data_IF_296744883872
#
_entry.id   IF_296744883872
#
_cell.length_a   1.000
_cell.length_b   1.000
_cell.length_c   1.000
_cell.angle_alpha   90.00
_cell.angle_beta   90.00
_cell.angle_gamma   90.00
#
_symmetry.space_group_name_H-M   'P 1'
#
loop_
_entity.id
_entity.type
_entity.pdbx_description
1 polymer ?
#
# COMPACT_ATOMS: atom_id res chain seq x y z
N UNK A 1 12.72 -19.35 -5.09
CA UNK A 1 12.05 -18.24 -4.10
C UNK A 1 12.21 -16.61 -4.34
N UNK A 2 13.67 -16.07 -3.87
CA UNK A 2 13.95 -14.87 -3.77
C UNK A 2 14.71 -14.25 -5.42
N UNK A 3 14.88 -15.32 -6.33
CA UNK A 3 15.25 -14.57 -7.76
C UNK A 3 13.63 -14.39 -8.51
N UNK A 4 12.33 -14.98 -8.20
CA UNK A 4 11.46 -14.75 -8.67
C UNK A 4 10.64 -13.87 -8.26
N UNK A 5 10.88 -13.14 -6.89
CA UNK A 5 10.17 -11.71 -6.07
C UNK A 5 11.46 -10.89 -7.36
N UNK A 6 12.68 -10.86 -7.29
CA UNK A 6 13.51 -10.04 -7.58
C UNK A 6 13.08 -9.54 -9.02
N UNK A 7 12.54 -10.62 -10.05
CA UNK A 7 12.03 -10.26 -11.24
C UNK A 7 11.09 -9.65 -11.26
N UNK A 8 9.97 -10.50 -10.60
CA UNK A 8 8.30 -9.71 -10.57
C UNK A 8 8.77 -8.16 -10.14
N UNK A 9 9.11 -7.67 -9.49
CA UNK A 9 9.68 -6.51 -9.27
C UNK A 9 10.06 -5.43 -9.80
N UNK A 10 11.42 -6.01 -10.52
CA UNK A 10 11.74 -5.20 -11.91
C UNK A 10 10.71 -5.14 -12.78
N UNK A 11 9.66 -6.34 -13.03
CA UNK A 11 8.75 -5.69 -14.04
C UNK A 11 7.84 -5.22 -13.41
N UNK A 12 6.98 -5.13 -12.35
CA UNK A 12 6.39 -4.19 -11.71
C UNK A 12 6.93 -2.15 -12.02
N UNK A 13 7.93 -2.26 -11.62
CA UNK A 13 9.07 -1.15 -11.29
C UNK A 13 9.17 -0.31 -13.39
N UNK A 14 9.02 -1.30 -14.11
CA UNK A 14 9.25 -1.08 -15.58
C UNK A 14 7.76 -0.84 -15.83
N UNK A 15 7.14 -1.21 -15.74
CA UNK A 15 5.53 -1.47 -16.03
C UNK A 15 5.01 -0.06 -15.56
N UNK A 16 5.16 0.18 -14.53
CA UNK A 16 5.13 1.74 -13.52
C UNK A 16 5.97 2.94 -14.46
N UNK A 17 7.08 2.66 -14.83
CA UNK A 17 7.99 3.88 -15.99
C UNK A 17 7.13 3.74 -17.15
N UNK A 18 6.36 3.11 -17.90
CA UNK A 18 5.84 3.31 -18.84
C UNK A 18 4.44 3.65 -19.02
N UNK A 19 4.07 3.49 -17.76
CA UNK A 19 2.65 4.26 -17.27
C UNK A 19 2.99 5.81 -17.18
N UNK A 20 3.58 6.40 -16.73
CA UNK A 20 4.57 7.80 -16.49
C UNK A 20 4.47 8.75 -18.00
N UNK A 21 5.31 7.65 -19.34
CA UNK A 21 5.42 8.04 -20.34
C UNK A 21 4.15 7.80 -20.92
N UNK A 22 3.31 7.25 -21.33
CA UNK A 22 1.98 6.52 -22.00
C UNK A 22 0.93 7.46 -21.14
N UNK A 23 0.87 8.16 -20.15
CA UNK A 23 0.55 8.94 -19.42
C UNK A 23 0.73 10.54 -20.10
N UNK A 24 1.64 10.93 -20.42
CA UNK A 24 1.97 12.36 -21.07
C UNK A 24 1.92 11.95 -22.03
N UNK A 25 2.21 10.98 -23.57
CA UNK A 25 1.51 10.44 -24.55
C UNK A 25 -0.25 11.04 -24.55
N UNK A 26 -1.03 10.05 -23.32
CA UNK A 26 -2.38 10.30 -23.36
C UNK A 26 -2.97 11.68 -23.32
N UNK A 27 -2.17 12.72 -22.25
CA UNK A 27 -2.44 14.12 -22.08
C UNK A 27 -2.50 15.13 -23.71
N UNK A 28 -0.90 14.50 -24.06
CA UNK A 28 -0.92 15.30 -25.94
C UNK A 28 -1.84 15.05 -26.76
N UNK A 29 -2.27 13.59 -26.62
CA UNK A 29 -3.49 13.35 -27.09
C UNK A 29 -4.48 13.68 -27.38
N UNK A 30 -4.83 14.13 -26.05
CA UNK A 30 -5.78 14.74 -25.84
C UNK A 30 -5.90 16.06 -26.11
N UNK A 31 -5.04 16.74 -25.81
CA UNK A 31 -4.67 18.14 -26.34
C UNK A 31 -5.29 18.52 -27.68
N UNK A 32 -4.93 17.55 -28.31
CA UNK A 32 -4.47 17.63 -29.72
C UNK A 32 -6.11 17.22 -30.45
N UNK A 33 -6.71 16.44 -29.35
CA UNK A 33 -7.79 15.76 -29.94
C UNK A 33 -9.14 17.34 -29.86
N UNK A 34 -8.77 18.04 -28.75
CA UNK A 34 -9.58 18.55 -28.22
C UNK A 34 -9.58 20.56 -28.93
N UNK A 35 -7.94 20.69 -29.28
CA UNK A 35 -8.05 21.44 -30.58
C UNK A 35 -8.49 21.19 -31.21
N UNK A 36 -8.25 20.25 -32.29
CA UNK A 36 -9.07 19.40 -33.24
C UNK A 36 -10.68 19.69 -33.31
N UNK A 37 -11.68 19.50 -32.65
CA UNK A 37 -12.78 19.62 -32.23
C UNK A 37 -13.26 21.12 -31.62
N UNK A 38 -12.74 21.98 -31.10
CA UNK A 38 -12.30 23.56 -30.90
C UNK A 38 -11.94 24.38 -32.36
N UNK A 39 -11.55 23.61 -33.37
CA UNK A 39 -10.94 24.44 -34.56
C UNK A 39 -10.16 25.36 -34.42
N UNK A 40 -9.05 24.95 -33.00
CA UNK A 40 -8.02 25.67 -32.98
C UNK A 40 -6.69 25.74 -33.39
N UNK A 41 -5.60 26.51 -33.78
CA UNK A 41 -4.48 25.75 -33.83
C UNK A 41 -3.51 24.92 -32.60
N UNK A 42 -3.16 23.88 -33.34
CA UNK A 42 -2.43 23.29 -32.57
C UNK A 42 -1.11 23.91 -31.55
N UNK A 43 -1.21 23.90 -30.48
CA UNK A 43 0.45 24.11 -29.94
C UNK A 43 1.11 24.18 -30.45
N UNK A 44 2.30 25.31 -30.29
CA UNK A 44 3.69 24.97 -31.41
C UNK A 44 4.69 24.25 -30.63
N UNK A 45 4.48 23.58 -29.66
CA UNK A 45 5.62 22.67 -29.03
C UNK A 45 4.96 20.78 -29.33
N UNK A 46 3.16 21.09 -29.88
CA UNK A 46 3.28 20.15 -30.02
C UNK A 46 2.65 19.50 -31.64
N UNK A 47 3.23 20.48 -32.26
CA UNK A 47 3.10 20.72 -33.94
C UNK A 47 3.84 20.19 -34.37
N UNK A 48 5.42 19.68 -33.95
CA UNK A 48 6.30 18.87 -34.76
C UNK A 48 5.93 17.08 -34.33
N UNK A 49 5.14 16.82 -33.74
CA UNK A 49 5.06 15.51 -33.21
C UNK A 49 3.68 14.83 -33.59
N UNK A 50 2.72 16.25 -33.63
CA UNK A 50 1.13 16.11 -34.28
C UNK A 50 1.41 15.42 -35.75
N UNK A 51 2.07 15.23 -36.57
CA UNK A 51 1.80 14.39 -37.18
C UNK A 51 2.07 13.12 -37.14
N UNK A 52 2.91 12.71 -36.34
CA UNK A 52 3.07 11.34 -36.13
C UNK A 52 2.16 10.98 -34.84
N UNK A 53 1.60 11.59 -34.37
CA UNK A 53 0.78 11.38 -32.84
C UNK A 53 -1.08 11.35 -33.41
N UNK A 54 -0.99 11.98 -34.71
CA UNK A 54 -2.11 12.16 -35.85
C UNK A 54 -2.76 10.99 -36.14
N UNK A 55 -1.51 10.23 -36.44
CA UNK A 55 -1.42 8.92 -37.41
C UNK A 55 -1.67 7.96 -36.53
N UNK A 56 -1.05 7.76 -35.17
CA UNK A 56 -1.48 6.87 -33.92
C UNK A 56 -2.79 7.10 -33.28
N UNK A 57 -3.58 8.43 -33.64
CA UNK A 57 -4.83 8.48 -32.90
C UNK A 57 -6.00 7.71 -33.64
N UNK A 58 -5.78 7.22 -35.17
CA UNK A 58 -6.04 6.74 -36.19
C UNK A 58 -6.79 5.29 -35.17
N UNK A 59 -5.87 4.71 -34.86
CA UNK A 59 -5.91 3.09 -34.03
C UNK A 59 -5.88 3.49 -32.90
N UNK A 60 -6.63 4.99 -32.60
CA UNK A 60 -6.51 4.91 -30.66
C UNK A 60 -7.60 4.67 -30.42
N UNK A 61 -8.97 4.46 -31.30
CA UNK A 61 -10.41 3.63 -31.08
C UNK A 61 -10.75 3.58 -29.64
N UNK A 62 -9.49 3.01 -28.93
CA UNK A 62 -9.73 2.80 -27.24
C UNK A 62 -9.79 4.06 -26.25
N UNK A 63 -10.63 5.26 -26.77
CA UNK A 63 -10.22 6.18 -25.93
C UNK A 63 -10.34 5.91 -24.17
N UNK A 64 -9.86 4.56 -23.77
CA UNK A 64 -9.61 4.27 -22.22
C UNK A 64 -8.87 5.16 -21.77
N UNK A 65 -9.27 6.02 -20.47
CA UNK A 65 -7.71 6.31 -19.83
C UNK A 65 -6.73 5.41 -19.56
N UNK A 66 -6.01 5.77 -19.25
CA UNK A 66 -4.82 4.71 -19.39
C UNK A 66 -4.97 3.97 -17.94
N UNK A 67 -4.94 2.77 -17.66
CA UNK A 67 -5.23 1.97 -16.24
C UNK A 67 -4.30 2.67 -15.75
N UNK A 68 -4.93 3.82 -14.56
CA UNK A 68 -3.60 3.58 -13.32
C UNK A 68 -3.36 2.53 -12.65
N UNK A 69 -2.52 1.94 -12.35
CA UNK A 69 -1.47 0.92 -11.59
C UNK A 69 -1.29 1.28 -10.26
N UNK A 70 -2.62 2.15 -9.65
CA UNK A 70 -2.91 2.67 -8.38
C UNK A 70 -3.20 1.19 -8.10
N UNK A 71 -2.74 1.26 -6.73
CA UNK A 71 -3.01 -0.51 -5.97
C UNK A 71 -3.20 -1.78 -6.88
N UNK A 72 -2.18 -1.84 -7.70
CA UNK A 72 -1.97 -3.53 -8.07
C UNK A 72 -1.33 -4.23 -7.71
N UNK A 73 -0.67 -3.78 -6.41
CA UNK A 73 -0.01 -4.35 -4.90
C UNK A 73 -0.85 -5.26 -4.28
N UNK A 74 -2.56 -4.19 -4.20
CA UNK A 74 -3.47 -4.89 -3.98
C UNK A 74 -4.71 -5.58 -4.42
N UNK A 75 -4.31 -5.48 -5.77
CA UNK A 75 -5.10 -6.15 -6.85
C UNK A 75 -5.58 -7.47 -6.62
N UNK A 76 -5.26 -8.08 -5.85
CA UNK A 76 -5.78 -9.42 -5.04
C UNK A 76 -6.45 -9.55 -3.82
N UNK A 77 -6.67 -8.31 -3.27
CA UNK A 77 -7.25 -7.86 -2.06
C UNK A 77 -9.23 -8.03 -2.56
N UNK A 78 -9.60 -9.27 -1.41
CA UNK A 78 -10.54 -9.86 -1.73
C UNK A 78 -10.69 -11.16 -2.30
N UNK A 79 -9.92 -11.93 -2.76
CA UNK A 79 -10.12 -13.11 -3.31
C UNK A 79 -9.27 -14.25 -2.02
N UNK A 80 -8.36 -13.44 -1.21
CA UNK A 80 -7.67 -14.07 0.27
C UNK A 80 -7.30 -13.66 0.84
N UNK A 81 -8.27 -14.07 2.34
CA UNK A 81 -7.95 -13.21 3.33
C UNK A 81 -6.95 -12.89 4.01
N UNK A 82 -6.30 -11.63 4.49
CA UNK A 82 -4.92 -11.08 4.62
C UNK A 82 -4.75 -12.20 6.26
N UNK A 83 -3.04 -12.46 5.48
CA UNK A 83 -2.57 -12.71 7.09
C UNK A 83 -1.77 -12.13 7.82
N UNK A 84 -1.89 -11.36 8.61
CA UNK A 84 -1.28 -10.31 9.49
C UNK A 84 -0.38 -10.75 10.62
N UNK A 85 0.74 -10.32 9.95
CA UNK A 85 1.74 -11.02 10.91
C UNK A 85 2.06 -9.29 12.12
N UNK A 86 2.30 -9.88 13.91
CA UNK A 86 2.16 -8.43 14.58
C UNK A 86 3.43 -9.26 15.28
N UNK A 87 4.64 -8.38 15.24
CA UNK A 87 5.66 -8.05 16.22
C UNK A 87 5.88 -6.90 16.86
N UNK A 88 7.27 -7.14 17.75
CA UNK A 88 7.66 -6.06 18.46
C UNK A 88 8.87 -5.24 18.00
N UNK A 89 9.59 -4.66 18.89
CA UNK A 89 11.16 -4.30 18.69
C UNK A 89 11.79 -5.42 19.47
N UNK A 90 13.04 -5.31 19.36
CA UNK A 90 14.02 -6.48 20.07
C UNK A 90 13.93 -6.82 21.44
N UNK A 91 14.03 -6.16 22.26
CA UNK A 91 13.48 -6.05 23.93
C UNK A 91 12.37 -5.55 24.15
N UNK A 92 10.82 -5.94 23.88
CA UNK A 92 9.74 -5.33 24.34
C UNK A 92 9.52 -5.38 25.47
N UNK A 93 9.30 -4.02 26.35
CA UNK A 93 8.62 -4.16 27.85
C UNK A 93 7.39 -4.56 27.88
N UNK A 94 6.71 -5.08 29.23
CA UNK A 94 5.65 -5.80 29.11
C UNK A 94 4.67 -5.10 28.68
N UNK A 95 4.52 -3.51 28.60
CA UNK A 95 3.14 -3.21 28.22
C UNK A 95 3.44 -2.96 26.52
N UNK A 96 4.12 -2.72 25.82
CA UNK A 96 4.47 -3.44 24.65
C UNK A 96 4.07 -4.40 24.11
N UNK A 97 4.40 -5.52 25.23
CA UNK A 97 3.80 -7.06 25.17
C UNK A 97 2.07 -6.96 24.91
N UNK A 98 1.50 -6.54 25.92
CA UNK A 98 0.48 -6.02 25.92
C UNK A 98 -0.47 -5.63 25.15
N UNK A 99 0.28 -4.60 24.59
CA UNK A 99 -0.41 -3.45 23.46
C UNK A 99 -0.62 -4.74 21.79
N UNK A 100 0.69 -5.19 21.84
CA UNK A 100 0.65 -6.61 21.02
C UNK A 100 -0.38 -7.20 20.73
N UNK A 101 -0.70 -7.71 21.96
CA UNK A 101 -1.84 -8.66 22.25
C UNK A 101 -3.19 -8.03 21.84
N UNK A 102 -2.95 -6.47 22.21
CA UNK A 102 -4.44 -5.65 21.86
C UNK A 102 -4.35 -5.31 20.39
N UNK A 103 -3.80 -4.91 19.37
CA UNK A 103 -3.72 -5.14 18.11
C UNK A 103 -3.79 -6.19 17.78
N UNK A 104 -3.56 -7.69 18.02
CA UNK A 104 -3.99 -8.74 17.70
C UNK A 104 -5.46 -9.12 17.78
N UNK A 105 -6.07 -8.46 18.48
CA UNK A 105 -7.52 -8.39 18.42
C UNK A 105 -8.39 -7.92 18.12
N UNK A 106 -7.94 -6.66 17.67
CA UNK A 106 -8.24 -5.46 16.39
C UNK A 106 -8.18 -5.99 15.01
N UNK A 107 -7.13 -7.04 14.42
CA UNK A 107 -6.87 -7.25 13.43
C UNK A 107 -7.67 -9.06 12.97
N UNK A 108 -8.48 -9.79 12.50
CA UNK A 108 -8.88 -10.59 12.21
C UNK A 108 -7.91 -10.97 11.27
N UNK A 109 -8.01 -12.55 11.74
CA UNK A 109 -6.54 -13.58 10.89
C UNK A 109 -5.79 -12.84 11.10
N UNK A 110 -5.19 -12.34 12.80
CA UNK A 110 -3.86 -11.58 12.70
C UNK A 110 -3.06 -12.91 13.61
N UNK A 111 -1.62 -12.99 13.24
CA UNK A 111 -0.93 -13.62 13.95
C UNK A 111 -0.06 -13.24 15.14
N UNK A 112 0.57 -12.98 15.88
CA UNK A 112 1.52 -12.47 16.98
C UNK A 112 2.87 -13.47 16.95
N UNK A 113 4.00 -12.80 16.42
CA UNK A 113 5.15 -13.34 16.41
C UNK A 113 6.18 -12.91 17.64
N UNK A 114 6.65 -13.53 18.75
CA UNK A 114 7.53 -13.01 19.38
C UNK A 114 8.84 -12.86 18.99
N UNK A 115 9.47 -11.25 19.29
CA UNK A 115 10.72 -10.99 18.39
C UNK A 115 11.80 -11.68 18.75
N UNK A 116 12.01 -11.51 20.01
CA UNK A 116 13.42 -12.27 20.06
C UNK A 116 14.83 -11.89 19.71
N UNK A 117 15.26 -12.93 19.24
CA UNK A 117 16.76 -12.82 18.92
C UNK A 117 16.61 -12.69 17.19
N UNK A 118 15.89 -12.41 16.90
CA UNK A 118 15.47 -12.47 15.42
C UNK A 118 15.50 -11.37 14.59
N UNK A 119 16.63 -11.27 13.63
CA UNK A 119 17.27 -10.28 12.64
C UNK A 119 15.33 -9.48 11.87
N UNK A 120 15.33 -8.54 11.44
CA UNK A 120 14.18 -7.96 10.61
C UNK A 120 14.67 -8.97 9.01
N UNK A 121 15.32 -9.08 8.81
CA UNK A 121 15.59 -10.04 7.42
C UNK A 121 14.70 -11.28 7.63
N UNK A 122 15.39 -12.25 8.81
CA UNK A 122 14.55 -13.25 9.24
C UNK A 122 13.29 -13.37 9.18
N UNK A 123 12.71 -12.14 10.00
CA UNK A 123 11.48 -12.19 9.94
C UNK A 123 10.46 -12.31 8.43
N UNK A 124 11.30 -11.36 7.69
CA UNK A 124 10.55 -10.92 6.61
C UNK A 124 10.69 -12.35 5.44
N UNK A 125 11.88 -13.20 5.42
CA UNK A 125 12.06 -14.52 5.27
C UNK A 125 11.04 -15.34 5.67
N UNK A 126 10.28 -15.33 7.00
CA UNK A 126 9.94 -16.10 7.65
C UNK A 126 8.53 -15.65 7.02
N UNK A 127 7.79 -14.34 6.95
CA UNK A 127 6.77 -13.98 6.80
C UNK A 127 6.37 -14.34 5.18
N UNK A 128 6.94 -14.40 4.25
CA UNK A 128 7.28 -14.67 2.69
C UNK A 128 7.16 -15.89 2.16
N UNK A 129 7.47 -17.05 3.79
CA UNK A 129 7.56 -18.55 3.42
C UNK A 129 5.73 -18.81 3.98
N UNK A 130 5.81 -18.22 5.07
CA UNK A 130 4.33 -18.65 5.41
C UNK A 130 3.11 -17.94 4.83
N UNK A 131 3.67 -16.84 3.52
CA UNK A 131 2.31 -16.50 2.74
C UNK A 131 1.77 -15.34 3.75
N UNK A 132 2.33 -14.44 4.32
CA UNK A 132 1.92 -13.42 5.16
C UNK A 132 1.66 -12.23 4.01
N UNK A 133 0.13 -12.01 4.57
CA UNK A 133 0.05 -10.36 3.32
C UNK A 133 0.91 -9.36 4.06
N UNK A 134 0.76 -9.20 5.58
CA UNK A 134 1.07 -7.85 6.09
C UNK A 134 1.94 -8.42 7.02
N UNK A 135 2.98 -7.16 7.31
CA UNK A 135 4.10 -7.40 8.51
C UNK A 135 4.00 -5.79 9.45
N UNK A 136 3.37 -5.85 10.76
CA UNK A 136 2.96 -5.13 11.81
C UNK A 136 4.27 -5.38 12.56
N UNK A 137 5.07 -4.25 12.66
CA UNK A 137 6.35 -3.98 13.56
C UNK A 137 5.56 -3.14 14.55
N UNK A 138 5.43 -3.33 15.67
CA UNK A 138 5.66 -2.20 17.01
C UNK A 138 6.54 -1.72 17.94
N UNK A 139 6.80 -0.24 17.94
CA UNK A 139 7.94 0.21 18.72
C UNK A 139 7.79 1.25 19.98
N UNK A 140 8.38 1.16 20.75
CA UNK A 140 7.45 2.10 22.27
C UNK A 140 9.27 3.16 22.34
N UNK A 141 8.76 3.72 23.17
CA UNK A 141 9.55 4.56 24.00
C UNK A 141 9.02 4.71 25.67
N UNK A 142 10.41 3.74 26.18
CA UNK A 142 9.86 3.44 27.82
C UNK A 142 8.59 3.04 28.24
N UNK A 143 7.73 2.20 27.64
CA UNK A 143 6.76 1.37 28.08
C UNK A 143 5.53 2.09 27.41
N UNK A 144 5.32 3.04 26.36
CA UNK A 144 4.68 3.87 25.79
C UNK A 144 4.92 3.57 24.33
N UNK A 145 4.17 2.78 23.87
CA UNK A 145 3.90 2.88 22.22
C UNK A 145 4.07 3.55 21.34
N UNK A 146 4.96 4.03 20.26
CA UNK A 146 5.13 5.31 19.58
C UNK A 146 5.46 5.35 18.32
N UNK A 147 5.27 3.78 17.90
CA UNK A 147 5.62 3.78 16.49
C UNK A 147 4.95 2.45 16.32
N UNK A 148 4.24 2.60 15.04
CA UNK A 148 3.92 1.33 14.29
C UNK A 148 4.41 1.48 13.25
N UNK A 149 4.93 -0.02 12.22
CA UNK A 149 5.68 0.09 11.04
C UNK A 149 3.92 -1.02 9.94
N UNK A 150 3.68 -0.99 9.05
CA UNK A 150 2.91 -1.78 8.19
C UNK A 150 3.50 -1.76 6.63
N UNK A 151 3.73 -3.15 6.46
CA UNK A 151 4.11 -2.97 5.39
C UNK A 151 3.42 -4.48 4.79
N UNK A 152 3.41 -4.53 3.27
CA UNK A 152 2.86 -5.34 2.94
C UNK A 152 3.24 -5.87 1.95
N UNK A 153 3.44 -7.24 2.05
CA UNK A 153 4.24 -8.36 1.21
C UNK A 153 3.62 -9.00 -0.25
N UNK A 154 4.27 -9.51 -1.18
CA UNK A 154 5.51 -9.45 -1.50
C UNK A 154 6.75 -8.56 -1.69
N UNK A 155 5.87 -7.56 -2.31
CA UNK A 155 7.01 -6.20 -2.57
C UNK A 155 6.10 -4.90 -2.41
N UNK A 156 4.54 -4.92 -2.06
CA UNK A 156 4.25 -4.04 -1.66
C UNK A 156 4.65 -2.64 -0.48
N UNK A 157 3.96 -1.26 -0.45
CA UNK A 157 4.50 -0.37 0.20
C UNK A 157 4.46 -0.64 1.82
N UNK A 158 5.42 0.41 2.23
CA UNK A 158 5.34 0.43 3.93
C UNK A 158 5.15 1.63 4.08
N UNK A 159 4.31 1.99 5.53
CA UNK A 159 3.93 3.03 5.86
C UNK A 159 4.06 2.94 7.50
N UNK A 160 5.15 4.08 7.36
CA UNK A 160 6.20 4.38 9.13
C UNK A 160 4.83 5.29 9.53
N UNK A 161 3.86 4.78 10.69
CA UNK A 161 3.09 5.47 11.53
C UNK A 161 3.79 5.94 13.10
N UNK A 162 3.44 7.26 13.42
CA UNK A 162 3.95 7.63 14.85
C UNK A 162 2.78 7.56 15.26
N UNK A 163 2.83 6.97 16.63
CA UNK A 163 1.53 6.97 17.30
C UNK A 163 1.82 7.77 18.68
N UNK A 164 0.38 8.86 18.85
CA UNK A 164 0.31 9.66 20.02
C UNK A 164 -0.66 9.18 21.02
N UNK A 165 -1.22 9.99 22.04
CA UNK A 165 -1.89 9.61 22.90
C UNK A 165 -2.24 8.67 23.28
N UNK A 166 -1.41 7.13 22.42
CA UNK A 166 -1.76 6.14 22.97
C UNK A 166 -2.41 5.65 24.28
N UNK A 167 -3.48 5.25 24.44
CA UNK A 167 -4.40 4.84 25.88
C UNK A 167 -4.52 3.38 25.76
N UNK A 168 -3.78 2.14 26.71
CA UNK A 168 -4.05 0.81 26.40
C UNK A 168 -5.24 0.48 27.44
N UNK A 169 -5.43 -0.55 26.37
CA UNK A 169 -7.11 -1.34 27.05
C UNK A 169 -6.73 -2.33 28.15
N UNK A 170 -5.48 -2.18 28.80
CA UNK A 170 -5.24 -2.90 30.15
C UNK A 170 -4.66 -2.16 30.58
N UNK A 171 -5.06 -0.93 30.79
CA UNK A 171 -5.13 0.17 31.74
C UNK A 171 -6.56 0.26 32.70
N UNK A 172 -7.62 -0.27 31.65
CA UNK A 172 -8.66 0.03 32.01
C UNK A 172 -9.67 -0.82 32.97
N UNK A 173 -9.95 -0.30 34.37
CA UNK A 173 -10.54 -1.55 35.03
C UNK A 173 -11.97 -2.23 34.61
N UNK A 174 -12.36 -3.63 34.70
CA UNK A 174 -13.47 -4.08 34.08
C UNK A 174 -14.00 -4.46 33.00
N UNK A 175 -12.56 -5.27 32.41
CA UNK A 175 -12.80 -5.64 30.98
C UNK A 175 -13.59 -6.99 30.49
N UNK A 176 -14.52 -7.03 29.95
CA UNK A 176 -14.62 -8.31 29.37
C UNK A 176 -13.90 -8.96 27.69
N UNK A 177 -14.28 -10.07 27.28
CA UNK A 177 -13.48 -10.50 26.24
C UNK A 177 -14.26 -9.95 24.87
N UNK A 178 -13.22 -9.04 23.96
CA UNK A 178 -13.42 -8.33 22.54
C UNK A 178 -14.47 -9.62 21.95
N UNK A 179 -14.89 -9.12 20.65
CA UNK A 179 -15.40 -10.10 19.82
C UNK A 179 -14.53 -10.28 18.77
N UNK A 180 -13.90 -10.93 18.38
CA UNK A 180 -13.14 -11.13 17.19
C UNK A 180 -14.20 -11.33 16.16
N UNK A 181 -15.38 -10.80 15.79
CA UNK A 181 -16.00 -10.51 14.52
C UNK A 181 -15.07 -10.10 13.37
N UNK A 182 -15.53 -10.00 12.13
CA UNK A 182 -14.97 -8.87 11.57
C UNK A 182 -15.23 -7.84 11.53
N UNK A 183 -14.68 -6.79 11.52
CA UNK A 183 -15.49 -5.08 11.60
C UNK A 183 -16.02 -4.73 10.66
N UNK A 184 -16.92 -3.82 11.08
CA UNK A 184 -17.23 -2.82 10.11
C UNK A 184 -16.21 -1.55 9.92
N UNK A 185 -15.53 -1.20 8.74
CA UNK A 185 -14.70 -0.34 8.65
C UNK A 185 -14.95 1.09 8.26
N UNK A 186 -15.02 2.31 8.47
CA UNK A 186 -15.31 3.48 8.17
C UNK A 186 -14.03 4.58 8.45
N UNK A 187 -13.77 5.01 7.32
CA UNK A 187 -13.10 5.80 6.69
C UNK A 187 -13.60 7.69 6.29
N UNK A 188 -12.85 9.14 7.70
CA UNK A 188 -13.41 9.51 7.46
C UNK A 188 -12.34 10.97 7.05
N UNK A 189 -12.77 12.05 5.64
CA UNK A 189 -12.00 12.85 5.72
C UNK A 189 -10.76 12.74 4.39
N UNK A 190 -10.66 11.39 3.97
CA UNK A 190 -9.30 10.75 3.33
C UNK A 190 -10.29 11.66 1.92
N UNK A 191 -9.51 12.74 1.31
CA UNK A 191 -9.81 13.28 0.14
C UNK A 191 -9.15 13.50 -0.81
N UNK A 192 -7.76 13.54 -0.55
CA UNK A 192 -6.72 13.57 -1.24
C UNK A 192 -6.00 12.30 -1.62
N UNK A 193 -5.67 12.43 -3.09
CA UNK A 193 -5.05 10.92 -4.06
C UNK A 193 -3.92 10.36 -2.58
N UNK A 194 -2.95 11.09 -1.87
CA UNK A 194 -2.38 10.30 -0.85
C UNK A 194 -3.25 9.46 0.11
N UNK A 195 -4.21 10.21 0.35
CA UNK A 195 -5.24 9.87 1.56
C UNK A 195 -6.06 8.15 0.67
N UNK A 196 -6.28 8.59 -0.45
CA UNK A 196 -6.76 6.62 -0.87
C UNK A 196 -6.01 6.25 -1.02
N UNK A 197 -4.51 6.34 -0.94
CA UNK A 197 -3.81 5.53 -0.81
C UNK A 197 -2.96 4.19 0.54
N UNK A 198 -3.81 5.47 1.53
CA UNK A 198 -3.42 5.18 3.03
C UNK A 198 -4.84 3.99 3.31
N UNK A 199 -5.85 4.45 2.75
CA UNK A 199 -6.91 3.92 3.04
C UNK A 199 -7.25 2.22 2.18
#
# INVERSE_FOLDING_TARGET
MNKRQTRERREYLYRKALESKDRQIYEKKQAIKQALQDGKTIPNELRKEAAQLKKDLIYDEAQKEPETHIDDEYSRAGEVDPKVLITTSRDPSSRLTQFAKEMKLMFPNSQRMNRGNYVIGDIVEACRKSDATDLIILHEHRGQPDGMVISHFPHGPTIHFTLHNVVLRHDIPDRGTVSEQYPHLIFDKFSSKLGNRVI
#
